data_IF_194401981822
#
_entry.id   IF_194401981822
#
_cell.length_a   1.000
_cell.length_b   1.000
_cell.length_c   1.000
_cell.angle_alpha   90.00
_cell.angle_beta   90.00
_cell.angle_gamma   90.00
#
_symmetry.space_group_name_H-M   'P 1'
#
loop_
_entity.id
_entity.type
_entity.pdbx_description
1 polymer ?
#
# COMPACT_ATOMS: atom_id res chain seq x y z
N UNK A 1 19.88 72.89 -5.38
CA UNK A 1 18.19 72.65 -4.52
C UNK A 1 18.18 70.68 -4.93
N UNK A 2 19.14 69.67 -4.14
CA UNK A 2 17.57 68.92 -3.76
C UNK A 2 16.45 68.39 -4.88
N UNK A 3 16.18 67.46 -5.14
CA UNK A 3 16.35 66.19 -4.64
C UNK A 3 16.84 65.27 -5.27
N UNK A 4 16.97 63.84 -4.89
CA UNK A 4 17.43 62.18 -5.50
C UNK A 4 15.92 61.68 -5.13
N UNK A 5 15.51 60.89 -6.34
CA UNK A 5 14.18 59.85 -6.15
C UNK A 5 14.99 58.59 -6.47
N UNK A 6 15.16 57.45 -5.20
CA UNK A 6 15.37 56.38 -5.05
C UNK A 6 14.08 55.48 -5.44
N UNK A 7 14.44 54.46 -5.81
CA UNK A 7 13.38 53.08 -5.69
C UNK A 7 12.92 52.65 -6.84
N UNK A 8 12.78 50.88 -7.43
CA UNK A 8 12.85 49.82 -6.67
C UNK A 8 13.29 49.03 -6.83
N UNK A 9 14.57 47.99 -7.06
CA UNK A 9 14.98 46.61 -7.73
C UNK A 9 13.47 45.98 -7.26
N UNK A 10 13.00 45.21 -8.35
CA UNK A 10 11.85 44.18 -8.11
C UNK A 10 12.49 42.72 -9.02
N UNK A 11 13.05 42.08 -7.86
CA UNK A 11 13.29 40.67 -8.07
C UNK A 11 12.49 40.22 -7.30
N UNK A 12 11.52 39.54 -8.95
CA UNK A 12 10.67 38.30 -8.71
C UNK A 12 10.98 37.02 -8.86
N UNK A 13 11.47 36.82 -7.35
CA UNK A 13 11.63 35.12 -6.85
C UNK A 13 10.74 33.97 -7.38
N UNK A 14 10.18 33.50 -8.84
CA UNK A 14 9.43 32.92 -9.05
C UNK A 14 9.87 31.04 -8.01
N UNK A 15 9.24 30.86 -7.21
CA UNK A 15 10.05 29.80 -6.63
C UNK A 15 8.76 28.88 -7.15
N UNK A 16 8.92 28.13 -8.13
CA UNK A 16 8.34 26.69 -8.52
C UNK A 16 8.11 25.38 -7.69
N UNK A 17 6.58 25.52 -7.24
CA UNK A 17 6.68 24.54 -6.04
C UNK A 17 6.17 23.25 -7.51
N UNK A 18 7.45 22.42 -7.17
CA UNK A 18 7.16 20.63 -7.58
C UNK A 18 6.43 20.54 -7.04
N UNK A 19 5.15 20.21 -7.82
CA UNK A 19 4.24 19.21 -7.36
C UNK A 19 4.63 18.19 -7.94
N UNK A 20 4.87 16.96 -7.18
CA UNK A 20 5.34 15.67 -7.23
C UNK A 20 4.55 15.35 -8.25
N UNK A 21 4.36 14.89 -9.11
CA UNK A 21 3.52 14.01 -10.58
C UNK A 21 3.95 12.70 -9.27
N UNK A 22 2.87 12.41 -9.11
CA UNK A 22 2.92 10.44 -8.55
C UNK A 22 2.89 10.17 -9.75
N UNK A 23 4.07 9.63 -10.58
CA UNK A 23 4.69 9.23 -11.49
C UNK A 23 3.70 7.64 -11.27
N UNK A 24 2.65 7.19 -11.39
CA UNK A 24 2.27 5.77 -11.97
C UNK A 24 3.39 5.22 -12.45
N UNK A 25 4.49 4.57 -12.09
CA UNK A 25 5.15 4.17 -12.67
C UNK A 25 5.26 2.86 -13.00
N UNK A 26 4.16 2.77 -14.33
CA UNK A 26 3.95 1.14 -14.52
C UNK A 26 2.44 0.79 -14.85
N UNK A 27 2.08 -0.22 -15.43
CA UNK A 27 0.53 -0.19 -15.86
C UNK A 27 0.01 -0.71 -14.97
N UNK A 28 0.28 -0.97 -13.66
CA UNK A 28 -0.31 -0.50 -12.07
C UNK A 28 -0.52 1.41 -12.11
N UNK A 29 -2.15 1.36 -12.17
CA UNK A 29 -2.71 2.20 -11.86
C UNK A 29 -2.96 2.74 -10.63
N UNK A 30 -2.20 1.89 -9.47
CA UNK A 30 -2.31 2.09 -8.26
C UNK A 30 -0.66 1.89 -7.57
N UNK A 31 -0.56 3.07 -6.90
CA UNK A 31 0.84 3.41 -6.00
C UNK A 31 1.12 2.43 -5.19
N UNK A 32 2.27 1.33 -5.16
CA UNK A 32 2.43 0.10 -4.06
C UNK A 32 2.49 1.09 -2.81
N UNK A 33 2.22 0.50 -1.81
CA UNK A 33 2.02 1.02 -0.71
C UNK A 33 3.42 0.86 0.47
N UNK A 34 4.19 1.48 0.15
CA UNK A 34 5.68 0.43 0.78
C UNK A 34 5.65 0.49 2.29
N UNK A 35 4.54 1.00 3.07
CA UNK A 35 4.30 0.79 4.32
C UNK A 35 3.06 -0.02 5.25
N UNK A 36 2.67 -1.09 3.64
CA UNK A 36 1.18 -1.04 4.27
C UNK A 36 1.44 -2.14 5.59
N UNK A 37 2.15 -2.52 5.50
CA UNK A 37 2.61 -3.67 7.47
C UNK A 37 2.27 -3.17 7.99
N UNK A 38 2.42 -1.93 8.23
CA UNK A 38 1.50 -1.09 9.56
C UNK A 38 0.32 -0.54 9.93
N UNK A 39 -0.67 -1.16 8.58
CA UNK A 39 -1.66 -0.77 8.67
C UNK A 39 -2.39 -1.81 9.34
N UNK A 40 -3.98 -2.16 9.33
CA UNK A 40 -4.36 -3.08 10.31
C UNK A 40 -4.72 -4.24 9.33
N UNK A 41 -3.87 -5.46 10.14
CA UNK A 41 -4.06 -7.03 9.42
C UNK A 41 -5.68 -6.91 9.77
N UNK A 42 -6.86 -7.40 8.75
CA UNK A 42 -8.08 -7.91 9.01
C UNK A 42 -8.08 -9.42 8.77
N UNK A 43 -7.37 -10.02 8.32
CA UNK A 43 -7.63 -11.49 7.98
C UNK A 43 -6.06 -12.00 7.77
N UNK A 44 -5.98 -13.51 8.12
CA UNK A 44 -5.45 -14.40 7.49
C UNK A 44 -5.90 -15.33 6.61
N UNK A 45 -5.59 -16.26 5.89
CA UNK A 45 -6.02 -17.04 5.36
C UNK A 45 -5.12 -17.89 4.48
N UNK A 46 -5.86 -19.25 4.85
CA UNK A 46 -4.94 -20.11 3.89
C UNK A 46 -5.70 -20.95 2.95
N UNK A 47 -4.61 -20.92 1.45
CA UNK A 47 -4.84 -21.80 0.61
C UNK A 47 -4.11 -22.70 0.16
N UNK A 48 -5.05 -23.85 -0.09
CA UNK A 48 -4.65 -25.34 -0.01
C UNK A 48 -4.15 -25.69 -1.31
N UNK A 49 -4.69 -24.95 -2.10
CA UNK A 49 -4.34 -24.80 -3.79
C UNK A 49 -2.83 -24.49 -4.02
N UNK A 50 -2.02 -23.44 -3.61
CA UNK A 50 -1.84 -22.64 -3.85
C UNK A 50 -0.50 -22.88 -2.49
N UNK A 51 -0.40 -23.79 -1.61
CA UNK A 51 0.39 -23.88 -0.43
C UNK A 51 0.98 -22.41 0.05
N UNK A 52 0.27 -21.76 0.47
CA UNK A 52 -0.03 -20.51 0.59
C UNK A 52 -0.23 -19.71 2.38
N UNK A 53 -0.34 -18.46 2.63
CA UNK A 53 -0.64 -18.24 3.46
C UNK A 53 -0.78 -16.40 3.14
N UNK A 54 -2.35 -16.21 3.00
CA UNK A 54 -2.16 -14.82 2.62
C UNK A 54 -2.80 -13.77 3.53
N UNK A 55 -1.93 -12.99 4.17
CA UNK A 55 -2.37 -11.74 4.62
C UNK A 55 -2.70 -10.30 4.31
N UNK A 56 -3.95 -9.85 4.69
CA UNK A 56 -4.95 -9.12 4.32
C UNK A 56 -4.57 -7.85 5.50
N UNK A 57 -4.27 -6.59 4.32
CA UNK A 57 -3.67 -4.83 5.32
C UNK A 57 -5.08 -3.88 4.29
N UNK A 58 -5.56 -3.44 5.31
CA UNK A 58 -6.57 -2.29 5.22
C UNK A 58 -5.62 -0.96 5.71
N UNK A 59 -5.28 -0.03 4.93
CA UNK A 59 -5.43 1.12 5.25
C UNK A 59 -6.74 1.92 6.25
N UNK A 60 -6.18 3.15 6.81
CA UNK A 60 -7.73 3.48 7.81
C UNK A 60 -8.48 3.84 6.83
N UNK A 61 -8.38 4.50 5.43
CA UNK A 61 -9.75 4.76 4.91
C UNK A 61 -10.72 3.32 4.95
N UNK A 62 -10.15 2.51 4.59
CA UNK A 62 -10.61 0.80 4.33
C UNK A 62 -11.73 0.45 5.59
N UNK A 63 -10.57 0.90 6.36
CA UNK A 63 -11.12 -0.14 7.80
C UNK A 63 -12.36 0.77 8.97
N UNK A 64 -12.37 2.31 8.41
CA UNK A 64 -13.61 3.32 8.59
C UNK A 64 -15.00 3.40 7.67
N UNK A 65 -14.63 2.40 6.42
CA UNK A 65 -15.60 2.42 5.45
C UNK A 65 -17.05 1.72 6.09
N UNK A 66 -17.94 2.03 5.41
CA UNK A 66 -19.50 1.01 5.77
C UNK A 66 -18.75 -0.20 4.63
N UNK A 67 -19.35 -1.53 5.30
CA UNK A 67 -19.30 -2.79 5.02
C UNK A 67 -20.21 -2.73 3.11
N UNK A 68 -19.27 -3.03 2.00
CA UNK A 68 -19.97 -3.22 1.19
C UNK A 68 -19.40 -1.76 0.02
N UNK A 69 -19.22 -0.59 1.04
CA UNK A 69 -19.42 0.60 0.42
C UNK A 69 -17.97 0.97 0.83
N UNK A 70 -17.12 1.11 0.34
CA UNK A 70 -15.70 1.44 0.30
C UNK A 70 -15.74 3.00 0.12
N UNK A 71 -14.98 3.72 0.87
CA UNK A 71 -14.84 5.16 0.69
C UNK A 71 -13.39 5.29 -0.44
N UNK A 72 -13.61 6.39 -1.33
CA UNK A 72 -12.61 6.78 -1.70
C UNK A 72 -11.08 6.91 -1.70
N UNK A 73 -9.94 6.25 -1.97
CA UNK A 73 -8.88 6.37 -0.98
C UNK A 73 -8.64 5.19 0.03
N UNK A 74 -9.66 4.20 -0.32
CA UNK A 74 -9.70 2.64 0.54
C UNK A 74 -8.71 2.08 -0.58
N UNK A 75 -7.36 1.39 0.32
CA UNK A 75 -6.75 0.43 0.04
C UNK A 75 -6.60 -0.77 0.82
N UNK A 76 -6.51 -1.82 -0.27
CA UNK A 76 -6.43 -3.14 0.54
C UNK A 76 -5.23 -3.93 -0.27
N UNK A 77 -4.76 -4.25 0.67
CA UNK A 77 -3.57 -5.48 0.29
C UNK A 77 -3.47 -6.99 0.67
N UNK A 78 -2.72 -7.79 -0.28
CA UNK A 78 -2.80 -8.86 0.00
C UNK A 78 -1.70 -9.23 -0.29
N UNK A 79 -0.89 -10.02 0.88
CA UNK A 79 0.33 -10.37 0.62
C UNK A 79 0.51 -11.53 0.81
N UNK A 80 0.82 -12.39 0.08
CA UNK A 80 1.02 -13.91 0.00
C UNK A 80 2.58 -14.53 0.07
N UNK A 81 2.29 -14.85 1.33
CA UNK A 81 3.81 -15.96 1.87
C UNK A 81 3.51 -17.31 1.07
N UNK A 82 4.68 -18.16 1.32
CA UNK A 82 4.76 -19.31 0.68
C UNK A 82 4.43 -19.82 2.31
N UNK A 83 3.83 -21.53 2.27
CA UNK A 83 3.70 -21.98 3.74
C UNK A 83 4.69 -23.06 3.66
N UNK A 84 5.40 -22.93 5.13
CA UNK A 84 6.19 -24.70 5.57
C UNK A 84 5.88 -25.21 5.08
N UNK A 85 6.48 -26.15 3.99
CA UNK A 85 6.62 -27.68 3.97
C UNK A 85 7.04 -28.38 4.37
N UNK A 86 6.47 -29.67 4.91
CA UNK A 86 6.73 -31.10 5.44
C UNK A 86 7.55 -31.50 4.64
N UNK A 87 7.95 -33.17 5.13
CA UNK A 87 8.59 -34.16 4.11
C UNK A 87 7.77 -34.27 3.44
N UNK A 88 6.77 -34.52 3.63
CA UNK A 88 5.56 -34.99 2.73
C UNK A 88 4.90 -33.90 1.30
N UNK A 89 5.78 -32.87 1.76
CA UNK A 89 5.14 -31.38 0.66
C UNK A 89 3.99 -31.29 1.15
N UNK A 90 3.56 -31.05 2.20
CA UNK A 90 2.20 -30.75 3.09
C UNK A 90 2.49 -29.54 3.24
N UNK A 91 1.99 -28.50 3.60
CA UNK A 91 1.79 -27.48 4.79
C UNK A 91 2.04 -27.89 6.02
N UNK A 92 2.99 -27.78 6.84
CA UNK A 92 3.12 -27.54 8.44
C UNK A 92 1.67 -26.73 8.94
N UNK A 93 1.46 -27.16 10.25
CA UNK A 93 0.42 -26.77 11.09
C UNK A 93 0.88 -25.91 12.44
N UNK A 94 0.37 -24.46 12.44
CA UNK A 94 0.81 -24.63 14.24
C UNK A 94 0.40 -24.83 14.92
N UNK A 95 0.11 -24.31 16.00
CA UNK A 95 -0.90 -24.80 17.30
C UNK A 95 -2.06 -24.12 17.34
N UNK A 96 -2.25 -23.00 16.66
CA UNK A 96 -3.50 -22.67 15.93
C UNK A 96 -3.93 -23.67 14.86
N UNK A 97 -3.76 -24.71 14.37
CA UNK A 97 -3.97 -25.48 13.11
C UNK A 97 -4.05 -24.79 11.47
N UNK A 98 -3.28 -23.39 11.72
CA UNK A 98 -3.22 -22.64 10.38
C UNK A 98 -1.80 -22.77 10.07
N UNK A 99 -2.00 -22.78 8.80
CA UNK A 99 -0.48 -23.32 8.31
C UNK A 99 0.76 -22.11 8.28
N UNK A 100 2.16 -22.52 8.57
CA UNK A 100 2.85 -21.82 9.32
C UNK A 100 3.75 -20.96 7.82
N UNK A 101 3.49 -20.02 8.15
CA UNK A 101 4.10 -19.52 7.04
C UNK A 101 5.48 -19.22 7.43
N UNK A 102 5.95 -18.94 5.83
CA UNK A 102 7.75 -18.86 5.92
C UNK A 102 7.62 -16.95 5.42
N UNK A 103 8.87 -16.65 5.80
CA UNK A 103 9.20 -15.19 5.32
C UNK A 103 9.09 -14.62 3.72
N UNK A 104 9.11 -16.02 3.05
CA UNK A 104 9.39 -15.87 1.35
C UNK A 104 7.68 -15.17 1.00
N UNK A 105 8.03 -13.90 0.56
CA UNK A 105 6.91 -13.36 -0.16
C UNK A 105 6.64 -13.69 -1.84
N UNK A 106 5.96 -14.18 -2.35
CA UNK A 106 5.66 -14.37 -3.69
C UNK A 106 4.57 -13.81 -4.10
N UNK A 107 4.00 -13.06 -3.99
CA UNK A 107 2.86 -11.48 -4.44
C UNK A 107 2.25 -10.61 -3.47
N UNK A 108 2.42 -9.52 -3.82
CA UNK A 108 1.54 -8.68 -3.05
C UNK A 108 0.97 -7.63 -4.26
N UNK A 109 -0.81 -8.36 -3.93
CA UNK A 109 -1.65 -7.24 -4.28
C UNK A 109 -2.38 -6.70 -4.18
N UNK A 110 -2.56 -5.33 -4.81
CA UNK A 110 -3.09 -4.03 -4.17
C UNK A 110 -4.23 -3.71 -5.17
N UNK A 111 -5.49 -3.37 -3.96
CA UNK A 111 -6.65 -2.68 -5.04
C UNK A 111 -6.82 -1.17 -4.02
N UNK A 112 -7.03 -0.45 -5.07
CA UNK A 112 -7.71 0.73 -4.61
C UNK A 112 -8.96 1.46 -4.92
N UNK A 113 -10.16 2.05 -4.53
CA UNK A 113 -11.13 2.63 -4.53
C UNK A 113 -11.18 3.89 -5.36
N UNK A 114 -11.07 4.06 -6.28
CA UNK A 114 -10.94 5.57 -7.14
C UNK A 114 -12.04 6.05 -7.15
N UNK A 115 -12.60 7.37 -7.07
CA UNK A 115 -13.62 8.26 -8.13
C UNK A 115 -13.91 8.01 -9.50
N UNK A 116 -14.48 7.07 -10.36
CA UNK A 116 -15.13 6.98 -11.18
C UNK A 116 -16.41 5.86 -11.63
#
# INVERSE_FOLDING_TARGET
>A
MRHPIRLVAAAVLATAIAVPAQLWAGPEKVEFPADYKKWTSFGVLDRYDGKAVRFLYANPAAMNSVPGNAANGSVLVLEVRKAKLGADGNPERGADGRFIATDEVTAVNVQEKRAG
#
